data_IF_291132119878
#
_entry.id   IF_291132119878
#
_cell.length_a   1.000
_cell.length_b   1.000
_cell.length_c   1.000
_cell.angle_alpha   90.00
_cell.angle_beta   90.00
_cell.angle_gamma   90.00
#
_symmetry.space_group_name_H-M   'P 1'
#
loop_
_entity.id
_entity.type
_entity.pdbx_description
1 polymer ?
#
# COMPACT_ATOMS: atom_id res chain seq x y z
N UNK A 1 16.25 -16.98 -9.48
CA UNK A 1 16.23 -15.81 -8.67
C UNK A 1 15.33 -16.29 -7.97
N UNK A 2 15.93 -15.52 -6.72
CA UNK A 2 14.65 -15.76 -5.63
C UNK A 2 13.31 -15.31 -5.68
N UNK A 3 12.67 -16.34 -4.86
CA UNK A 3 10.83 -16.07 -5.12
C UNK A 3 10.41 -15.17 -3.58
N UNK A 4 10.44 -14.55 -3.27
CA UNK A 4 9.21 -13.16 -2.38
C UNK A 4 8.45 -13.56 -2.11
N UNK A 5 7.82 -13.92 -1.01
CA UNK A 5 6.84 -14.37 -0.75
C UNK A 5 5.81 -13.16 -0.06
N UNK A 6 4.76 -12.01 -0.56
CA UNK A 6 4.45 -11.04 0.44
C UNK A 6 2.88 -11.42 1.13
N UNK A 7 3.05 -11.24 2.09
CA UNK A 7 2.16 -11.95 3.33
C UNK A 7 1.30 -10.72 3.65
N UNK A 8 -0.17 -10.54 2.66
CA UNK A 8 -1.23 -9.88 2.84
C UNK A 8 -1.28 -8.78 1.54
N UNK A 9 -2.66 -8.70 1.04
CA UNK A 9 -3.25 -7.95 0.21
C UNK A 9 -3.46 -6.66 -0.03
N UNK A 10 -3.14 -5.91 1.05
CA UNK A 10 -3.36 -4.51 1.31
C UNK A 10 -2.79 -3.80 0.97
N UNK A 11 -3.25 -2.35 0.63
CA UNK A 11 -2.03 -1.06 0.06
C UNK A 11 -0.52 -1.32 0.73
N UNK A 12 0.13 -1.62 1.58
CA UNK A 12 1.12 -1.98 1.97
C UNK A 12 1.81 -3.09 0.95
N UNK A 13 1.21 -4.62 1.32
CA UNK A 13 1.47 -5.21 0.45
C UNK A 13 1.67 -5.31 -0.76
N UNK A 14 0.18 -4.48 -1.56
CA UNK A 14 0.54 -4.67 -3.01
C UNK A 14 2.12 -3.61 -3.37
N UNK A 15 1.65 -2.51 -2.71
CA UNK A 15 2.73 -1.22 -2.95
C UNK A 15 3.97 -1.92 -2.93
N UNK A 16 4.81 -2.78 -2.25
CA UNK A 16 5.75 -3.47 -1.69
C UNK A 16 6.16 -4.69 -2.75
N UNK A 17 5.07 -5.41 -3.06
CA UNK A 17 5.24 -6.00 -3.90
C UNK A 17 5.46 -5.67 -5.39
N UNK A 18 4.62 -4.59 -5.76
CA UNK A 18 5.18 -3.66 -6.99
C UNK A 18 6.51 -3.20 -7.24
N UNK A 19 7.07 -2.94 -6.12
CA UNK A 19 8.78 -2.50 -5.71
C UNK A 19 9.09 -3.50 -5.89
N UNK A 20 9.26 -5.16 -5.36
CA UNK A 20 9.75 -5.91 -5.28
C UNK A 20 10.24 -5.98 -6.80
N UNK A 21 9.19 -6.51 -7.51
CA UNK A 21 8.85 -7.00 -9.44
C UNK A 21 9.72 -5.88 -9.86
N UNK A 22 9.92 -4.62 -9.22
CA UNK A 22 10.31 -3.48 -10.10
C UNK A 22 11.87 -3.91 -10.06
N UNK A 23 12.31 -4.47 -8.86
CA UNK A 23 13.25 -4.78 -8.37
C UNK A 23 14.18 -6.38 -8.80
N UNK A 24 13.34 -6.70 -10.25
CA UNK A 24 13.77 -7.74 -10.77
C UNK A 24 13.27 -9.19 -9.87
N UNK A 25 12.55 -9.14 -9.13
CA UNK A 25 12.15 -10.58 -8.21
C UNK A 25 11.28 -11.36 -8.66
N UNK A 26 10.92 -12.17 -8.47
CA UNK A 26 9.91 -13.15 -8.48
C UNK A 26 8.71 -12.94 -7.06
N UNK A 27 7.40 -12.52 -7.39
CA UNK A 27 6.96 -11.81 -6.28
C UNK A 27 5.16 -13.19 -6.33
N UNK A 28 5.53 -13.68 -5.04
CA UNK A 28 4.15 -14.32 -4.62
C UNK A 28 3.39 -13.32 -3.83
N UNK A 29 2.54 -13.17 -3.98
CA UNK A 29 1.14 -12.84 -3.02
C UNK A 29 0.33 -13.36 -2.42
N UNK A 30 0.16 -13.67 -1.17
CA UNK A 30 -0.73 -14.63 -0.03
C UNK A 30 -1.05 -13.89 0.55
N UNK A 31 -2.77 -13.82 0.71
CA UNK A 31 -3.82 -13.41 1.43
C UNK A 31 -4.89 -13.90 1.65
N UNK A 32 -5.48 -13.68 3.13
CA UNK A 32 -7.01 -14.38 3.24
C UNK A 32 -8.08 -13.14 2.11
N UNK A 33 -7.96 -12.04 2.47
CA UNK A 33 -8.50 -11.33 1.41
C UNK A 33 -8.22 -10.10 0.57
N UNK A 34 -8.43 -10.18 -0.57
CA UNK A 34 -7.95 -9.52 -2.04
C UNK A 34 -8.76 -8.32 -1.79
N UNK A 35 -8.53 -7.54 -2.90
CA UNK A 35 -9.11 -5.83 -3.46
C UNK A 35 -10.45 -6.08 -3.68
N UNK A 36 -10.89 -7.34 -4.60
CA UNK A 36 -12.37 -7.54 -5.32
C UNK A 36 -12.69 -7.99 -4.51
N UNK A 37 -12.47 -8.58 -2.99
CA UNK A 37 -13.56 -9.46 -1.81
C UNK A 37 -14.58 -8.43 -1.45
N UNK A 38 -15.57 -9.03 -0.93
CA UNK A 38 -16.65 -8.61 -0.04
C UNK A 38 -16.26 -7.55 1.00
N UNK A 39 -16.60 -6.49 1.57
CA UNK A 39 -16.33 -6.02 2.31
C UNK A 39 -16.16 -6.65 3.86
N UNK A 40 -14.86 -6.73 4.41
CA UNK A 40 -14.88 -7.82 5.76
C UNK A 40 -13.78 -6.45 6.51
N UNK A 41 -14.17 -6.31 7.91
CA UNK A 41 -13.55 -5.14 8.77
C UNK A 41 -11.99 -6.04 9.20
N UNK A 42 -11.78 -7.19 8.88
CA UNK A 42 -10.22 -8.04 8.85
C UNK A 42 -9.35 -7.22 7.69
N UNK A 43 -9.90 -6.66 6.81
CA UNK A 43 -9.20 -5.68 5.26
C UNK A 43 -9.47 -4.08 5.48
N UNK A 44 -8.56 -3.84 5.85
CA UNK A 44 -8.93 -2.70 6.23
C UNK A 44 -8.38 -1.24 5.18
N UNK A 45 -8.02 -2.01 4.03
CA UNK A 45 -7.45 -0.92 2.54
C UNK A 45 -8.84 -0.37 1.74
N UNK A 46 -10.26 -1.37 2.28
CA UNK A 46 -11.37 -1.36 1.42
C UNK A 46 -12.27 -0.17 2.48
N UNK A 47 -12.03 0.50 3.44
CA UNK A 47 -12.68 1.03 4.13
C UNK A 47 -11.84 2.85 4.68
N UNK A 48 -10.54 2.91 4.03
CA UNK A 48 -10.04 3.95 3.75
C UNK A 48 -11.05 5.10 2.84
N UNK A 49 -10.89 6.38 3.49
CA UNK A 49 -11.29 7.40 1.97
C UNK A 49 -10.08 7.56 1.11
N UNK A 50 -8.74 7.74 1.61
CA UNK A 50 -7.53 7.34 0.83
C UNK A 50 -6.96 8.81 -0.27
N UNK A 51 -6.68 10.11 0.62
CA UNK A 51 -6.22 10.89 0.27
C UNK A 51 -4.76 11.50 0.72
N UNK A 52 -4.12 12.20 0.02
CA UNK A 52 -2.57 12.51 1.10
C UNK A 52 -2.77 13.64 1.71
N UNK A 53 -3.06 13.67 2.83
CA UNK A 53 -3.32 14.94 3.87
C UNK A 53 -2.29 14.47 4.65
N UNK A 54 -1.65 15.71 5.10
CA UNK A 54 -0.14 15.35 6.02
C UNK A 54 -0.58 16.22 7.15
N UNK A 55 -0.84 15.15 8.46
CA UNK A 55 -1.25 15.35 9.25
C UNK A 55 0.01 16.47 10.48
N UNK A 56 0.28 17.46 9.75
CA UNK A 56 1.32 18.16 9.93
C UNK A 56 1.37 18.90 11.18
N UNK A 57 -0.09 19.25 11.29
CA UNK A 57 -0.10 19.98 12.77
C UNK A 57 0.67 21.44 11.92
N UNK A 58 1.46 22.38 12.94
CA UNK A 58 2.34 23.42 13.15
C UNK A 58 3.45 23.75 12.19
N UNK A 59 3.55 22.14 11.58
CA UNK A 59 5.17 21.69 11.26
C UNK A 59 5.03 22.40 9.66
N UNK A 60 5.41 23.35 9.26
CA UNK A 60 5.96 23.71 8.18
C UNK A 60 6.62 23.12 6.84
N UNK A 61 7.42 22.20 7.36
CA UNK A 61 8.26 21.11 6.48
C UNK A 61 7.44 20.44 5.59
N UNK A 62 6.31 19.78 6.45
CA UNK A 62 5.58 18.28 6.21
C UNK A 62 4.51 19.17 5.28
N UNK A 63 4.26 21.07 4.79
CA UNK A 63 3.50 21.27 4.08
C UNK A 63 3.95 21.39 2.62
N UNK A 64 5.14 21.58 2.83
CA UNK A 64 6.36 22.16 1.33
C UNK A 64 6.44 21.44 0.53
N UNK A 65 5.89 19.65 0.15
CA UNK A 65 6.34 18.89 -0.88
C UNK A 65 4.80 18.20 -0.75
N UNK A 66 3.34 18.54 -1.07
CA UNK A 66 2.77 18.16 -2.36
C UNK A 66 2.96 18.86 -3.91
N UNK A 67 4.11 18.67 -4.47
CA UNK A 67 3.87 18.79 -6.17
C UNK A 67 2.34 18.68 -6.62
N UNK A 68 1.59 19.55 -6.50
CA UNK A 68 -0.05 19.22 -7.34
C UNK A 68 0.35 18.69 -8.45
N UNK A 69 0.10 17.16 -8.74
CA UNK A 69 -0.57 16.81 -10.31
C UNK A 69 -1.40 17.59 -10.58
#
# INVERSE_FOLDING_TARGET
MPTVAVLGAGVVGLSTAIKILDAGYDVVVIAQLFPGDPRDIRYTSNFAGANHSSMAGDDKRQFSECPCW
#
